data_IF_136571581520
#
_entry.id   IF_136571581520
#
_cell.length_a   1.000
_cell.length_b   1.000
_cell.length_c   1.000
_cell.angle_alpha   90.00
_cell.angle_beta   90.00
_cell.angle_gamma   90.00
#
_symmetry.space_group_name_H-M   'P 1'
#
loop_
_entity.id
_entity.type
_entity.pdbx_description
1 polymer ?
#
# COMPACT_ATOMS: atom_id res chain seq x y z
N UNK A 1 -5.99 53.96 7.83
CA UNK A 1 -5.67 53.69 6.52
C UNK A 1 -5.70 51.98 6.32
N UNK A 2 -6.56 51.12 6.10
CA UNK A 2 -6.43 49.96 6.02
C UNK A 2 -5.61 49.07 5.12
N UNK A 3 -4.95 48.70 6.54
CA UNK A 3 -3.91 47.75 5.68
C UNK A 3 -4.25 46.20 5.31
N UNK A 4 -5.21 46.46 4.08
CA UNK A 4 -5.64 44.97 3.54
C UNK A 4 -4.47 44.86 3.10
N UNK A 5 -3.90 43.47 2.93
CA UNK A 5 -2.93 42.47 1.99
C UNK A 5 -3.56 41.43 1.59
N UNK A 6 -3.21 41.96 0.25
CA UNK A 6 -3.94 40.39 -0.46
C UNK A 6 -2.92 39.26 -0.22
N UNK A 7 -1.65 39.40 0.17
CA UNK A 7 -0.82 38.29 0.69
C UNK A 7 -1.36 37.85 1.86
N UNK A 8 -1.79 38.04 2.59
CA UNK A 8 -2.47 37.64 3.87
C UNK A 8 -3.23 36.83 3.83
N UNK A 9 -4.55 37.33 2.89
CA UNK A 9 -6.19 36.20 2.44
C UNK A 9 -5.17 35.52 1.96
N UNK A 10 -4.70 35.72 0.59
CA UNK A 10 -3.68 34.24 -0.18
C UNK A 10 -3.01 33.10 1.24
N UNK A 11 -2.42 33.88 2.09
CA UNK A 11 -1.73 33.04 2.83
C UNK A 11 -3.08 32.69 3.75
N UNK A 12 -3.83 32.76 4.31
CA UNK A 12 -5.29 32.38 4.74
C UNK A 12 -5.94 31.45 3.98
N UNK A 13 -6.36 31.94 2.61
CA UNK A 13 -6.66 30.23 1.37
C UNK A 13 -5.85 29.03 1.30
N UNK A 14 -4.72 29.69 1.44
CA UNK A 14 -3.60 28.57 1.47
C UNK A 14 -3.60 27.74 2.56
N UNK A 15 -3.70 27.86 3.73
CA UNK A 15 -3.59 27.29 5.15
C UNK A 15 -4.96 26.41 4.75
N UNK A 16 -6.09 27.45 4.70
CA UNK A 16 -7.75 26.31 4.77
C UNK A 16 -7.85 25.50 3.63
N UNK A 17 -6.98 25.49 2.52
CA UNK A 17 -7.07 24.88 1.22
C UNK A 17 -5.89 23.42 2.32
N UNK A 18 -4.90 24.06 2.23
CA UNK A 18 -3.87 22.38 2.98
C UNK A 18 -4.85 21.69 4.19
N UNK A 19 -5.13 22.59 5.08
CA UNK A 19 -6.12 22.28 6.42
C UNK A 19 -6.84 21.09 5.41
N UNK A 20 -7.95 21.59 5.28
CA UNK A 20 -9.08 21.00 4.48
C UNK A 20 -8.37 19.59 3.91
N UNK A 21 -7.25 19.85 3.19
CA UNK A 21 -6.76 18.48 2.59
C UNK A 21 -5.87 17.24 3.09
N UNK A 22 -5.69 17.30 4.29
CA UNK A 22 -5.18 17.14 5.49
C UNK A 22 -6.17 16.89 6.47
N UNK A 23 -6.86 17.14 6.85
CA UNK A 23 -7.61 16.74 8.57
C UNK A 23 -9.16 15.72 8.00
N UNK A 24 -9.95 15.19 7.36
CA UNK A 24 -10.61 14.45 7.13
C UNK A 24 -10.97 13.03 6.35
N UNK A 25 -9.97 13.41 5.32
CA UNK A 25 -9.88 12.50 3.94
C UNK A 25 -8.77 11.34 4.30
N UNK A 26 -7.87 11.72 4.55
CA UNK A 26 -6.59 10.73 4.88
C UNK A 26 -6.82 9.58 5.97
N UNK A 27 -7.61 9.92 7.28
CA UNK A 27 -7.88 9.50 7.83
C UNK A 27 -8.55 8.38 7.58
N UNK A 28 -9.93 8.22 7.04
CA UNK A 28 -10.67 7.19 6.54
C UNK A 28 -9.82 5.85 5.73
N UNK A 29 -8.80 6.12 5.35
CA UNK A 29 -8.03 5.20 4.00
C UNK A 29 -7.16 4.52 4.82
N UNK A 30 -7.32 4.44 6.43
CA UNK A 30 -6.13 3.99 7.05
C UNK A 30 -6.32 3.58 8.68
N UNK A 31 -7.87 4.38 8.99
CA UNK A 31 -8.27 3.90 10.56
C UNK A 31 -8.89 3.04 10.64
N UNK A 32 -9.54 2.39 9.41
CA UNK A 32 -10.38 1.13 9.80
C UNK A 32 -8.89 0.07 10.92
N UNK A 33 -9.31 -0.78 11.46
CA UNK A 33 -8.68 -1.49 12.63
C UNK A 33 -7.98 -2.85 11.75
N UNK A 34 -8.91 -2.98 11.02
CA UNK A 34 -8.48 -4.32 10.04
C UNK A 34 -6.96 -4.25 9.34
N UNK A 35 -7.20 -3.13 8.15
CA UNK A 35 -6.10 -2.35 7.96
C UNK A 35 -5.14 -2.06 8.87
N UNK A 36 -4.61 -1.48 9.78
CA UNK A 36 -3.87 -1.49 10.48
C UNK A 36 -2.89 -3.03 11.25
N UNK A 37 -4.20 -3.66 11.74
CA UNK A 37 -3.58 -4.86 11.95
C UNK A 37 -2.89 -5.57 10.83
N UNK A 38 -3.17 -5.91 9.82
CA UNK A 38 -2.88 -6.27 8.02
C UNK A 38 -1.32 -5.31 7.90
N UNK A 39 -0.81 -4.59 8.27
CA UNK A 39 0.11 -3.63 8.36
C UNK A 39 0.97 -3.92 9.70
N UNK A 40 0.32 -4.19 10.47
CA UNK A 40 1.62 -4.40 11.67
C UNK A 40 2.20 -5.75 11.89
N UNK A 41 1.91 -6.77 10.84
CA UNK A 41 1.89 -8.19 10.48
C UNK A 41 2.48 -8.10 9.33
N UNK A 42 2.76 -7.47 8.45
CA UNK A 42 3.81 -6.90 7.31
C UNK A 42 4.72 -6.38 8.10
N UNK A 43 4.85 -5.68 9.15
CA UNK A 43 6.19 -5.42 9.69
C UNK A 43 6.59 -6.00 10.65
N UNK A 44 5.83 -7.01 11.49
CA UNK A 44 6.55 -7.98 12.10
C UNK A 44 7.50 -9.14 10.72
N UNK A 45 6.85 -9.31 9.88
CA UNK A 45 7.02 -10.78 9.08
C UNK A 45 8.44 -9.95 8.57
N UNK A 46 8.29 -8.53 7.77
CA UNK A 46 9.62 -7.88 7.61
C UNK A 46 10.85 -7.60 8.19
N UNK A 47 10.43 -7.60 9.79
CA UNK A 47 11.48 -7.26 10.69
C UNK A 47 12.28 -8.71 10.77
N UNK A 48 11.09 -10.04 11.14
CA UNK A 48 11.86 -11.06 11.13
C UNK A 48 12.78 -11.62 10.18
N UNK A 49 12.44 -11.37 8.90
CA UNK A 49 13.39 -11.39 7.68
C UNK A 49 14.33 -10.82 7.55
N UNK A 50 14.34 -9.59 7.75
CA UNK A 50 15.57 -8.37 7.73
C UNK A 50 16.63 -8.36 8.35
N UNK A 51 15.93 -8.87 9.59
CA UNK A 51 16.40 -8.78 10.77
C UNK A 51 16.81 -7.27 11.06
N UNK A 52 16.33 -6.55 10.25
CA UNK A 52 16.78 -5.07 10.71
C UNK A 52 15.30 -3.96 10.89
N UNK A 53 14.96 -3.67 12.26
CA UNK A 53 14.11 -2.70 12.60
C UNK A 53 13.61 -1.41 11.37
N UNK A 54 14.81 -0.62 11.59
CA UNK A 54 15.02 0.65 10.64
C UNK A 54 14.78 0.04 9.42
N UNK A 55 15.10 -0.85 8.67
CA UNK A 55 14.53 -0.82 7.64
C UNK A 55 12.88 -1.85 7.17
N UNK A 56 12.81 -2.23 8.05
CA UNK A 56 11.09 -2.80 7.95
C UNK A 56 10.52 -1.39 8.29
N UNK A 57 10.67 -0.67 9.67
CA UNK A 57 9.55 0.66 9.38
C UNK A 57 9.78 1.33 8.36
N UNK A 58 10.82 1.48 7.21
CA UNK A 58 10.87 1.98 6.34
C UNK A 58 10.34 1.81 5.09
N UNK A 59 9.87 0.39 5.17
CA UNK A 59 9.76 -0.74 3.97
C UNK A 59 7.77 0.10 3.82
N UNK A 60 7.54 -0.33 5.38
CA UNK A 60 5.81 0.22 6.15
C UNK A 60 5.23 1.33 5.70
N UNK A 61 6.63 2.14 5.88
CA UNK A 61 6.22 3.73 5.97
C UNK A 61 6.02 4.06 4.40
N UNK A 62 6.58 3.25 3.74
CA UNK A 62 7.09 3.92 2.32
C UNK A 62 5.75 3.51 1.46
N UNK A 63 4.93 2.19 2.01
CA UNK A 63 3.87 1.53 1.49
C UNK A 63 3.06 2.51 1.80
N UNK A 64 2.64 3.09 3.61
CA UNK A 64 1.69 3.78 3.89
C UNK A 64 1.59 5.20 2.71
N UNK A 65 2.80 5.59 2.63
CA UNK A 65 3.15 6.96 1.80
C UNK A 65 2.13 6.87 0.06
N UNK A 66 2.54 5.65 0.00
CA UNK A 66 1.90 5.35 -1.26
C UNK A 66 0.51 5.29 -1.28
N UNK A 67 0.04 4.37 -0.21
CA UNK A 67 -1.86 4.70 -0.86
C UNK A 67 -2.16 5.87 0.09
N UNK A 68 -1.37 6.36 0.80
CA UNK A 68 -2.10 8.05 1.06
C UNK A 68 -2.13 8.44 -0.56
N UNK A 69 -0.65 8.38 -1.00
CA UNK A 69 -0.62 9.55 -2.06
C UNK A 69 -1.63 9.39 -3.24
N UNK A 70 -2.03 7.60 -2.95
CA UNK A 70 -2.88 7.25 -4.26
C UNK A 70 -3.85 7.97 -4.24
N UNK A 71 -4.73 7.84 -2.87
CA UNK A 71 -6.12 8.03 -2.08
C UNK A 71 -5.86 9.56 -2.42
N UNK A 72 -4.98 10.41 -2.41
CA UNK A 72 -5.15 11.87 -2.27
C UNK A 72 -5.20 11.95 -4.04
N UNK A 73 -4.56 11.49 -5.04
CA UNK A 73 -4.81 11.63 -6.15
C UNK A 73 -6.43 11.26 -7.10
N UNK A 74 -7.00 10.35 -6.15
CA UNK A 74 -7.98 9.64 -7.08
C UNK A 74 -9.30 10.29 -6.57
N UNK A 75 -9.19 10.90 -4.58
CA UNK A 75 -10.66 11.72 -4.32
C UNK A 75 -10.16 13.34 -5.24
N UNK A 76 -9.44 13.56 -5.17
CA UNK A 76 -9.04 14.79 -5.83
C UNK A 76 -9.45 15.13 -7.75
N UNK A 77 -9.76 13.70 -8.12
CA UNK A 77 -9.96 13.50 -9.45
C UNK A 77 -9.23 14.25 -10.38
N UNK A 78 -7.45 13.69 -9.93
CA UNK A 78 -6.36 14.02 -10.39
C UNK A 78 -5.82 13.14 -12.19
N UNK A 79 -6.81 12.36 -11.56
CA UNK A 79 -6.32 11.19 -13.11
C UNK A 79 -7.24 11.66 -14.14
N UNK A 80 -6.82 11.46 -15.05
CA UNK A 80 -7.03 11.23 -16.54
C UNK A 80 -7.57 9.85 -16.97
N UNK A 81 -8.44 9.69 -17.85
CA UNK A 81 -9.58 8.74 -18.19
C UNK A 81 -8.81 7.30 -18.31
N UNK A 82 -7.41 7.47 -19.03
CA UNK A 82 -6.16 6.74 -19.44
C UNK A 82 -5.83 6.43 -17.81
N UNK A 83 -5.65 6.93 -16.63
CA UNK A 83 -5.14 6.91 -15.85
C UNK A 83 -5.93 6.26 -14.67
N UNK A 84 -7.17 6.29 -15.13
CA UNK A 84 -8.12 6.00 -14.31
C UNK A 84 -8.30 4.15 -14.54
N UNK A 85 -7.61 3.92 -15.87
CA UNK A 85 -8.21 2.66 -16.63
C UNK A 85 -7.19 2.15 -15.41
N UNK A 86 -5.83 2.66 -15.51
CA UNK A 86 -4.29 2.05 -14.76
C UNK A 86 -4.81 1.14 -13.34
N UNK A 87 -5.22 2.37 -12.67
CA UNK A 87 -6.12 2.65 -11.22
C UNK A 87 -6.82 1.50 -11.04
N UNK A 88 -7.80 1.26 -12.00
CA UNK A 88 -9.13 0.03 -11.77
C UNK A 88 -8.21 -0.92 -12.06
N UNK A 89 -6.97 -1.52 -13.25
CA UNK A 89 -6.26 -2.40 -13.43
C UNK A 89 -5.43 -3.38 -12.11
N UNK A 90 -5.25 -2.34 -11.76
CA UNK A 90 -4.17 -1.89 -10.60
C UNK A 90 -5.05 -2.87 -9.03
N UNK A 91 -5.88 -2.33 -9.02
CA UNK A 91 -7.30 -2.59 -7.78
C UNK A 91 -7.51 -4.04 -8.39
N UNK A 92 -7.82 -4.20 -9.46
CA UNK A 92 -8.15 -5.59 -9.89
C UNK A 92 -7.14 -6.62 -9.93
N UNK A 93 -5.51 -6.52 -9.93
CA UNK A 93 -4.70 -6.86 -9.45
C UNK A 93 -4.25 -7.30 -8.04
N UNK A 94 -4.46 -5.85 -7.12
CA UNK A 94 -4.28 -6.12 -5.75
C UNK A 94 -5.24 -7.31 -5.41
N UNK A 95 -6.36 -7.12 -5.61
CA UNK A 95 -7.77 -8.38 -5.13
C UNK A 95 -7.35 -9.75 -5.71
N UNK A 96 -6.49 -9.63 -6.82
CA UNK A 96 -5.76 -11.21 -7.46
C UNK A 96 -4.80 -11.96 -6.45
N UNK A 97 -4.41 -10.77 -5.95
CA UNK A 97 -2.91 -10.81 -5.26
C UNK A 97 -3.17 -11.29 -4.06
N UNK A 98 -4.72 -10.54 -3.07
CA UNK A 98 -5.28 -10.87 -2.21
C UNK A 98 -5.86 -12.51 -2.21
N UNK A 99 -6.76 -12.69 -3.06
CA UNK A 99 -7.09 -13.98 -3.06
C UNK A 99 -5.94 -14.96 -2.71
N UNK A 100 -5.09 -14.68 -3.80
CA UNK A 100 -4.07 -15.60 -4.55
C UNK A 100 -3.07 -15.69 -2.75
N UNK A 101 -3.05 -15.03 -2.08
CA UNK A 101 -2.33 -14.97 -0.82
C UNK A 101 -2.99 -15.88 0.55
N UNK A 102 -4.34 -15.47 0.46
CA UNK A 102 -5.19 -16.45 1.13
C UNK A 102 -5.12 -18.07 0.75
N UNK A 103 -5.62 -18.01 -0.72
CA UNK A 103 -5.33 -19.67 -1.12
C UNK A 103 -4.02 -20.26 -0.91
N UNK A 104 -3.18 -19.67 -1.44
CA UNK A 104 -1.63 -20.40 -0.78
C UNK A 104 -1.53 -20.46 1.04
N UNK A 105 -2.37 -19.85 1.54
CA UNK A 105 -1.98 -19.97 3.08
C UNK A 105 -3.04 -21.04 3.18
N UNK A 106 -4.24 -21.31 2.87
CA UNK A 106 -5.52 -22.08 3.16
C UNK A 106 -5.45 -23.57 2.48
N UNK A 107 -4.41 -23.77 1.25
CA UNK A 107 -4.69 -24.81 0.50
C UNK A 107 -3.08 -25.52 0.90
N UNK A 108 -2.98 -26.58 1.36
CA UNK A 108 -1.49 -27.01 1.27
C UNK A 108 -1.25 -27.81 0.24
N UNK A 109 0.33 -27.62 0.18
CA UNK A 109 1.32 -27.38 -1.11
C UNK A 109 1.21 -27.09 -2.30
N UNK A 110 0.04 -25.79 -2.27
CA UNK A 110 -0.08 -25.25 -3.78
C UNK A 110 0.46 -23.46 -3.75
N UNK A 111 1.43 -23.20 -2.45
CA UNK A 111 2.24 -21.91 -3.17
C UNK A 111 3.34 -22.17 -4.11
N UNK A 112 3.10 -21.11 -4.81
CA UNK A 112 4.32 -20.40 -5.66
C UNK A 112 4.88 -19.28 -5.41
N UNK A 113 5.98 -19.23 -4.92
CA UNK A 113 6.58 -17.73 -4.67
C UNK A 113 6.94 -17.26 -5.82
N UNK A 114 7.24 -17.64 -7.22
CA UNK A 114 7.19 -17.11 -8.80
C UNK A 114 5.55 -16.49 -9.28
N UNK A 115 4.84 -17.10 -8.88
CA UNK A 115 3.40 -16.91 -9.15
C UNK A 115 3.56 -15.66 -8.14
N UNK A 116 3.61 -15.80 -6.87
CA UNK A 116 2.93 -14.36 -5.80
C UNK A 116 4.27 -12.72 -6.31
N UNK A 117 5.65 -13.79 -6.35
CA UNK A 117 5.98 -12.34 -6.79
C UNK A 117 5.58 -12.29 -8.11
N UNK A 118 5.49 -12.49 -9.00
CA UNK A 118 5.08 -11.89 -10.45
C UNK A 118 4.16 -10.95 -10.22
N UNK A 119 2.68 -11.63 -9.74
CA UNK A 119 1.26 -10.75 -9.33
C UNK A 119 1.90 -9.52 -8.63
N UNK A 120 2.93 -9.51 -7.80
CA UNK A 120 3.42 -8.41 -7.26
C UNK A 120 3.87 -7.59 -7.55
N UNK A 121 5.03 -7.66 -9.00
CA UNK A 121 4.91 -6.74 -10.01
C UNK A 121 4.77 -6.49 -10.67
N UNK A 122 3.59 -7.25 -11.17
CA UNK A 122 3.09 -6.68 -12.03
C UNK A 122 1.88 -5.54 -11.25
N UNK A 123 1.07 -5.66 -9.98
CA UNK A 123 0.88 -4.39 -9.09
C UNK A 123 2.10 -3.29 -9.06
N UNK A 124 3.16 -3.30 -9.35
CA UNK A 124 4.45 -2.40 -9.10
C UNK A 124 4.21 -1.80 -9.86
N UNK A 125 4.14 -2.48 -11.73
CA UNK A 125 4.49 -1.25 -12.96
C UNK A 125 2.89 -1.23 -13.14
N UNK A 126 1.90 -1.32 -13.08
CA UNK A 126 0.85 -0.55 -12.98
C UNK A 126 0.26 0.26 -12.39
N UNK A 127 0.85 0.25 -10.90
CA UNK A 127 1.22 1.80 -10.38
C UNK A 127 2.46 2.49 -10.51
N UNK A 128 3.68 2.16 -11.14
CA UNK A 128 4.22 3.13 -11.51
C UNK A 128 3.43 3.94 -12.87
N UNK A 129 2.72 3.36 -13.46
CA UNK A 129 2.05 4.30 -14.61
C UNK A 129 1.39 4.51 -14.16
N UNK A 130 0.44 4.24 -13.51
CA UNK A 130 -0.75 5.50 -12.81
C UNK A 130 -0.07 6.66 -12.28
N UNK A 131 0.80 6.48 -11.64
CA UNK A 131 1.31 7.73 -10.72
C UNK A 131 2.53 8.57 -11.43
N UNK A 132 2.77 7.95 -12.88
CA UNK A 132 4.13 8.74 -13.80
C UNK A 132 3.63 10.78 -13.87
N UNK A 133 2.61 10.94 -14.22
CA UNK A 133 2.38 12.42 -14.31
C UNK A 133 2.36 13.00 -13.35
N UNK A 134 2.24 12.63 -12.00
CA UNK A 134 1.54 13.03 -10.51
C UNK A 134 3.12 13.25 -9.49
N UNK A 135 3.70 12.08 -9.24
CA UNK A 135 4.30 11.97 -8.18
C UNK A 135 6.00 11.88 -9.20
N UNK A 136 6.82 12.39 -7.73
CA UNK A 136 8.46 12.23 -8.21
C UNK A 136 9.11 11.19 -8.14
N UNK A 137 10.28 11.12 -9.18
CA UNK A 137 11.23 10.19 -8.79
C UNK A 137 11.46 9.55 -7.33
N UNK A 138 11.68 10.17 -6.09
CA UNK A 138 11.17 9.71 -4.86
C UNK A 138 9.87 8.98 -4.91
N UNK A 139 8.59 9.32 -4.90
CA UNK A 139 7.25 8.70 -5.21
C UNK A 139 7.94 6.67 -5.79
N UNK A 140 8.44 6.37 -7.47
CA UNK A 140 8.77 5.99 -7.81
C UNK A 140 9.59 5.03 -7.02
N UNK A 141 10.83 5.51 -6.44
CA UNK A 141 11.56 4.70 -5.35
C UNK A 141 11.07 4.35 -4.38
N UNK A 142 9.61 4.84 -3.75
CA UNK A 142 9.48 3.64 -2.81
C UNK A 142 8.44 3.08 -3.32
N UNK A 143 7.74 3.26 -4.24
CA UNK A 143 7.43 1.92 -5.17
C UNK A 143 8.27 1.10 -5.27
N UNK A 144 9.23 0.88 -6.07
CA UNK A 144 10.31 0.41 -5.88
C UNK A 144 10.79 -0.76 -4.42
N UNK A 145 11.08 0.21 -3.91
CA UNK A 145 11.67 -0.14 -2.59
C UNK A 145 10.32 -1.10 -1.66
N UNK A 146 9.21 -0.86 -1.83
CA UNK A 146 7.95 -1.88 -0.92
C UNK A 146 8.10 -3.06 -2.05
N UNK A 147 8.06 -2.66 -3.18
CA UNK A 147 7.62 -4.55 -4.31
C UNK A 147 8.97 -4.99 -3.73
N UNK A 148 10.06 -4.63 -4.33
CA UNK A 148 11.19 -5.26 -4.49
C UNK A 148 11.47 -6.72 -2.91
N UNK A 149 10.95 -5.42 -2.17
CA UNK A 149 11.06 -6.48 -0.70
C UNK A 149 9.96 -7.57 -0.83
N UNK A 150 8.60 -7.46 -0.68
CA UNK A 150 7.67 -8.00 -0.81
C UNK A 150 7.56 -8.85 -1.86
N UNK A 151 8.29 -9.03 -3.33
CA UNK A 151 8.30 -9.80 -3.93
C UNK A 151 9.36 -10.61 -3.72
N UNK A 152 10.51 -10.71 -3.41
CA UNK A 152 11.49 -11.01 -3.35
C UNK A 152 10.99 -12.80 -3.00
N UNK A 153 11.81 -13.95 -3.73
CA UNK A 153 11.49 -15.44 -3.75
C UNK A 153 11.69 -15.88 -2.63
N UNK A 154 12.83 -15.42 -1.60
CA UNK A 154 13.46 -15.94 -0.66
C UNK A 154 12.69 -15.20 0.33
N UNK A 155 12.25 -14.02 0.42
CA UNK A 155 10.85 -14.04 1.36
C UNK A 155 9.80 -14.39 1.92
N UNK A 156 9.58 -14.77 0.35
CA UNK A 156 8.23 -15.46 -0.46
C UNK A 156 8.49 -16.88 0.21
N UNK A 157 9.28 -17.20 0.01
CA UNK A 157 9.46 -18.56 0.86
C UNK A 157 9.65 -18.92 2.39
N UNK A 158 10.30 -17.75 3.10
CA UNK A 158 10.34 -17.82 4.23
C UNK A 158 8.88 -17.88 4.90
N UNK A 159 8.49 -16.92 4.21
CA UNK A 159 6.79 -16.37 4.92
C UNK A 159 5.98 -17.73 4.43
N UNK A 160 6.19 -18.18 3.84
CA UNK A 160 5.04 -19.74 3.53
C UNK A 160 5.79 -20.79 3.71
N UNK A 161 6.52 -20.64 4.37
CA UNK A 161 7.65 -21.88 5.01
C UNK A 161 7.36 -22.63 6.16
N UNK A 162 7.77 -23.29 6.41
CA UNK A 162 7.65 -24.38 7.66
C UNK A 162 7.63 -23.87 9.13
N UNK A 163 8.31 -22.52 9.22
CA UNK A 163 8.86 -22.01 10.27
C UNK A 163 7.72 -21.92 11.04
N UNK A 164 7.16 -21.69 12.43
CA UNK A 164 6.10 -21.59 12.96
C UNK A 164 5.69 -19.82 13.43
N UNK A 165 6.97 -19.83 13.44
CA UNK A 165 7.19 -18.09 13.41
C UNK A 165 6.28 -17.36 12.68
N UNK A 166 6.74 -17.52 11.15
CA UNK A 166 5.84 -17.57 10.14
C UNK A 166 4.46 -17.52 10.03
N UNK A 167 4.58 -19.24 10.40
CA UNK A 167 2.78 -19.34 10.47
C UNK A 167 1.75 -19.12 10.87
N UNK A 168 2.14 -18.42 12.42
CA UNK A 168 1.07 -17.30 13.00
C UNK A 168 1.33 -16.00 12.86
N UNK A 169 2.36 -15.66 12.06
CA UNK A 169 1.90 -13.96 11.10
C UNK A 169 1.58 -13.98 10.03
N UNK A 170 1.38 -15.27 9.35
CA UNK A 170 0.82 -15.54 8.54
C UNK A 170 -0.61 -15.90 8.33
N UNK A 171 -0.93 -16.54 9.22
CA UNK A 171 -2.49 -16.91 9.44
C UNK A 171 -3.39 -15.52 9.84
N UNK A 172 -2.69 -14.22 10.51
CA UNK A 172 -2.88 -12.96 10.89
C UNK A 172 -3.43 -12.08 10.02
N UNK A 173 -2.03 -12.32 8.55
CA UNK A 173 -2.15 -11.64 7.53
C UNK A 173 -3.54 -12.00 7.12
N UNK A 174 -3.63 -13.63 6.79
CA UNK A 174 -4.27 -14.17 5.92
C UNK A 174 -6.27 -13.44 6.13
N UNK A 175 -6.37 -14.14 7.60
CA UNK A 175 -7.66 -13.40 8.64
C UNK A 175 -7.87 -11.98 8.20
N UNK A 176 -6.40 -11.07 8.19
CA UNK A 176 -7.29 -9.32 7.95
C UNK A 176 -7.58 -9.44 6.53
N UNK A 177 -6.72 -9.70 5.45
CA UNK A 177 -6.67 -9.83 3.84
C UNK A 177 -8.17 -9.91 3.45
N UNK A 178 -8.70 -11.31 4.47
CA UNK A 178 -9.96 -12.06 3.98
C UNK A 178 -11.26 -11.13 4.29
N UNK A 179 -11.12 -10.76 5.31
CA UNK A 179 -11.80 -9.72 6.22
C UNK A 179 -12.15 -8.06 5.16
N UNK A 180 -11.26 -7.93 4.63
CA UNK A 180 -10.66 -6.61 3.74
C UNK A 180 -11.33 -7.51 2.56
N UNK A 181 -11.43 -8.52 2.27
CA UNK A 181 -11.95 -8.94 0.86
C UNK A 181 -13.59 -8.93 1.16
N UNK A 182 -13.96 -9.35 2.14
CA UNK A 182 -15.62 -9.67 2.46
C UNK A 182 -16.29 -7.90 2.46
N UNK A 183 -15.42 -6.94 2.88
CA UNK A 183 -16.32 -5.69 3.30
C UNK A 183 -15.95 -4.73 2.01
N UNK A 184 -15.27 -5.37 0.98
CA UNK A 184 -14.96 -4.89 -0.33
C UNK A 184 -13.87 -3.76 -0.58
N UNK A 185 -13.19 -3.62 0.54
CA UNK A 185 -12.29 -2.67 1.22
C UNK A 185 -11.09 -2.87 0.28
N UNK A 186 -10.82 -4.35 -1.05
CA UNK A 186 -9.98 -4.24 -1.98
C UNK A 186 -10.28 -3.77 -3.21
#
# INVERSE_FOLDING_TARGET
MDSFSTKSLALQAQKKLMSKMATKSMANLFIDDTSSEVLDELYRVTKEYTRNRKESQKIIKNLIKMVVKLGVLYRNNQFNSEELILVENFRKKVHTLAMTAVSFHQIEFTFDRRVMSAILNECRELLHQAIKRHLTAKSHSRVNHVFNHFADCDFLAALYGPSEVYRAHLQRICNGVNKMLDDGNL
#
